data_IF_899980523119
#
_entry.id   IF_899980523119
#
_cell.length_a   1.000
_cell.length_b   1.000
_cell.length_c   1.000
_cell.angle_alpha   90.00
_cell.angle_beta   90.00
_cell.angle_gamma   90.00
#
_symmetry.space_group_name_H-M   'P 1'
#
loop_
_entity.id
_entity.type
_entity.pdbx_description
1 polymer ?
#
# COMPACT_ATOMS: atom_id res chain seq x y z
N UNK A 1 -9.30 55.72 -53.01
CA UNK A 1 -9.91 54.31 -52.69
C UNK A 1 -8.79 54.12 -51.84
N UNK A 2 -8.78 54.37 -50.43
CA UNK A 2 -7.67 53.20 -49.84
C UNK A 2 -7.84 51.84 -50.22
N UNK A 3 -6.59 51.20 -50.75
CA UNK A 3 -6.49 50.12 -50.84
C UNK A 3 -5.93 49.76 -49.80
N UNK A 4 -6.74 49.26 -48.62
CA UNK A 4 -6.04 48.54 -47.07
C UNK A 4 -5.53 47.09 -47.97
N UNK A 5 -4.10 47.45 -47.76
CA UNK A 5 -3.18 46.34 -47.65
C UNK A 5 -3.74 45.20 -47.03
N UNK A 6 -4.40 43.78 -47.80
CA UNK A 6 -4.72 42.83 -46.62
C UNK A 6 -3.42 42.09 -46.89
N UNK A 7 -2.87 42.36 -45.80
CA UNK A 7 -1.46 41.38 -45.52
C UNK A 7 -1.95 40.07 -44.99
N UNK A 8 -1.64 38.79 -45.82
CA UNK A 8 -1.79 37.38 -45.29
C UNK A 8 -1.68 36.97 -43.91
N UNK A 9 -2.86 36.97 -43.11
CA UNK A 9 -2.24 36.47 -41.41
C UNK A 9 -2.44 35.16 -41.85
N UNK A 10 -1.70 34.26 -40.69
CA UNK A 10 -1.50 33.26 -40.36
C UNK A 10 -2.60 33.04 -39.14
N UNK A 11 -2.85 32.14 -39.06
CA UNK A 11 -3.87 31.61 -37.85
C UNK A 11 -4.31 30.37 -37.70
N UNK A 12 -4.18 30.13 -36.76
CA UNK A 12 -4.86 28.69 -35.45
C UNK A 12 -5.86 28.30 -35.27
N UNK A 13 -6.97 27.15 -36.11
CA UNK A 13 -7.98 26.98 -36.31
C UNK A 13 -8.69 26.16 -35.32
N UNK A 14 -7.62 25.13 -34.46
CA UNK A 14 -7.74 24.52 -33.73
C UNK A 14 -7.20 24.15 -32.55
N UNK A 15 -7.20 23.96 -31.00
CA UNK A 15 -6.51 23.86 -29.94
C UNK A 15 -4.90 22.95 -30.22
N UNK A 16 -4.00 23.73 -30.36
CA UNK A 16 -2.76 23.08 -30.19
C UNK A 16 -2.68 22.21 -29.29
N UNK A 17 -1.82 21.18 -28.72
CA UNK A 17 -1.82 20.39 -28.02
C UNK A 17 -0.20 19.59 -27.85
N UNK A 18 0.66 20.26 -27.18
CA UNK A 18 2.31 19.28 -27.63
C UNK A 18 2.49 18.49 -27.18
N UNK A 19 1.61 17.54 -26.48
CA UNK A 19 2.05 16.17 -26.03
C UNK A 19 1.40 15.42 -27.54
N UNK A 20 0.51 16.06 -27.98
CA UNK A 20 0.36 15.06 -29.33
C UNK A 20 1.26 15.79 -30.66
N UNK A 21 1.61 17.15 -30.93
CA UNK A 21 2.48 17.23 -32.09
C UNK A 21 3.30 18.37 -31.18
N UNK A 22 4.85 18.37 -31.57
CA UNK A 22 5.93 19.03 -31.42
C UNK A 22 5.96 20.34 -31.98
N UNK A 23 5.45 20.12 -33.40
CA UNK A 23 5.55 21.14 -34.53
C UNK A 23 4.91 20.73 -35.79
N UNK A 24 4.80 21.91 -36.85
CA UNK A 24 4.47 21.42 -37.99
C UNK A 24 5.54 22.01 -39.09
N UNK A 25 5.55 21.12 -40.49
CA UNK A 25 6.41 22.09 -41.44
C UNK A 25 5.97 22.40 -42.25
N UNK A 26 5.09 23.88 -42.45
CA UNK A 26 4.09 24.42 -43.42
C UNK A 26 5.10 24.90 -44.84
N UNK A 27 4.61 24.70 -45.98
CA UNK A 27 4.88 25.44 -47.28
C UNK A 27 3.88 25.99 -47.72
N UNK A 28 4.38 28.20 -47.60
CA UNK A 28 3.80 29.06 -48.08
C UNK A 28 3.79 29.06 -49.48
N UNK A 29 3.09 29.19 -50.28
CA UNK A 29 3.15 29.13 -52.14
C UNK A 29 2.28 30.20 -51.89
N UNK A 30 2.77 31.42 -52.87
CA UNK A 30 2.44 32.88 -53.84
C UNK A 30 2.03 32.43 -55.16
N UNK A 31 1.23 32.72 -55.83
CA UNK A 31 0.63 32.47 -57.36
C UNK A 31 0.24 33.68 -57.58
N UNK A 32 1.30 34.39 -58.64
CA UNK A 32 0.23 35.68 -59.54
C UNK A 32 -0.68 35.36 -60.80
N UNK A 33 -1.10 36.18 -60.57
CA UNK A 33 -2.62 36.23 -61.81
C UNK A 33 -2.10 35.64 -62.81
N UNK A 34 -1.06 35.03 -63.35
CA UNK A 34 -0.48 34.86 -64.73
C UNK A 34 0.09 33.08 -64.36
N UNK A 35 -0.01 32.88 -62.88
CA UNK A 35 0.31 31.56 -63.07
C UNK A 35 1.56 31.08 -62.30
N UNK A 36 2.75 32.42 -62.22
CA UNK A 36 4.04 32.30 -61.43
C UNK A 36 3.92 32.32 -60.25
N UNK A 37 4.01 31.07 -59.53
CA UNK A 37 4.59 31.58 -57.92
C UNK A 37 5.89 30.81 -57.74
N UNK A 38 5.89 31.18 -56.49
CA UNK A 38 7.38 30.41 -55.38
C UNK A 38 6.63 30.28 -54.09
N UNK A 39 7.52 29.45 -53.09
CA UNK A 39 7.15 28.68 -52.44
C UNK A 39 8.44 28.53 -51.17
N UNK A 40 7.82 28.81 -50.12
CA UNK A 40 8.58 29.28 -48.73
C UNK A 40 8.18 28.41 -47.77
N UNK A 41 9.28 27.17 -47.13
CA UNK A 41 9.13 26.45 -45.92
C UNK A 41 8.98 27.36 -44.62
N UNK A 42 8.05 27.43 -43.47
CA UNK A 42 7.62 27.73 -42.23
C UNK A 42 7.82 26.64 -41.66
N UNK A 43 8.64 26.51 -40.32
CA UNK A 43 8.28 25.65 -39.54
C UNK A 43 7.68 26.30 -38.05
N UNK A 44 6.90 25.77 -37.49
CA UNK A 44 5.82 26.36 -36.53
C UNK A 44 6.23 25.18 -35.19
N UNK A 45 6.83 25.69 -34.20
CA UNK A 45 7.44 25.07 -32.82
C UNK A 45 5.93 25.47 -32.02
N UNK A 46 5.75 24.15 -31.48
CA UNK A 46 5.08 23.98 -30.30
C UNK A 46 5.50 24.43 -29.10
N UNK A 47 5.40 25.33 -28.10
CA UNK A 47 5.69 25.16 -27.07
C UNK A 47 5.22 24.07 -25.52
N UNK A 48 5.97 24.07 -24.62
CA UNK A 48 5.18 23.54 -23.76
C UNK A 48 4.83 24.21 -22.87
N UNK A 49 3.46 23.65 -22.40
CA UNK A 49 2.61 23.90 -21.19
C UNK A 49 2.21 23.25 -20.13
N UNK A 50 2.25 23.52 -19.29
CA UNK A 50 2.40 22.36 -17.53
C UNK A 50 0.58 22.56 -17.56
N UNK A 51 0.06 21.68 -18.71
CA UNK A 51 -1.14 21.38 -18.28
C UNK A 51 -1.33 19.77 -18.35
N UNK A 52 -0.80 18.82 -18.25
CA UNK A 52 -1.44 17.32 -17.54
C UNK A 52 -0.61 17.28 -16.08
N UNK A 53 -1.51 16.66 -15.40
CA UNK A 53 -0.63 16.08 -14.05
C UNK A 53 -0.08 15.29 -13.86
N UNK A 54 0.85 14.84 -13.51
CA UNK A 54 1.89 13.72 -12.95
C UNK A 54 0.77 12.66 -12.66
N UNK A 55 1.40 11.63 -13.42
CA UNK A 55 0.63 10.06 -12.66
C UNK A 55 1.49 8.89 -11.75
N UNK A 56 1.21 8.46 -10.74
CA UNK A 56 1.81 7.56 -9.94
C UNK A 56 1.68 6.00 -10.79
N UNK A 57 2.80 5.11 -11.18
CA UNK A 57 2.33 4.04 -11.32
C UNK A 57 2.73 3.40 -10.26
N UNK A 58 2.24 2.40 -9.48
CA UNK A 58 2.05 1.18 -8.94
C UNK A 58 3.00 0.12 -9.27
N UNK A 59 3.57 -0.54 -8.81
CA UNK A 59 4.44 -2.49 -9.50
C UNK A 59 3.06 -2.60 -8.92
N UNK A 60 2.50 -3.26 -10.08
CA UNK A 60 1.18 -4.34 -10.20
C UNK A 60 1.67 -5.81 -9.62
N UNK A 61 1.23 -6.51 -9.20
CA UNK A 61 1.05 -7.93 -9.07
C UNK A 61 -0.28 -8.91 -9.82
N UNK A 62 0.22 -9.52 -10.25
CA UNK A 62 -0.57 -9.69 -11.56
C UNK A 62 -2.27 -9.97 -11.84
N UNK A 63 -2.84 -9.34 -12.02
CA UNK A 63 -4.38 -9.16 -11.84
C UNK A 63 -5.13 -8.37 -10.66
N UNK A 64 -4.60 -7.58 -10.30
CA UNK A 64 -5.19 -6.27 -9.34
C UNK A 64 -5.11 -4.63 -9.70
N UNK A 65 -6.11 -4.66 -9.77
CA UNK A 65 -6.09 -2.78 -10.06
C UNK A 65 -6.00 -2.00 -8.70
N UNK A 66 -5.56 -2.68 -7.25
CA UNK A 66 -4.91 -1.91 -6.22
C UNK A 66 -3.97 -2.99 -5.85
N UNK A 67 -2.67 -2.54 -5.54
CA UNK A 67 -1.50 -3.63 -5.28
C UNK A 67 -1.69 -3.26 -3.94
N UNK A 68 -1.37 -4.56 -3.19
CA UNK A 68 -1.65 -4.70 -2.06
C UNK A 68 -0.24 -4.94 -1.18
N UNK A 69 1.01 -4.13 -0.70
CA UNK A 69 2.05 -4.39 -0.06
C UNK A 69 1.93 -5.10 0.78
N UNK A 70 2.47 -6.67 0.97
CA UNK A 70 3.11 -7.71 2.16
C UNK A 70 4.24 -7.03 3.65
N UNK A 71 3.47 -6.44 4.56
CA UNK A 71 4.52 -6.50 5.21
C UNK A 71 3.89 -7.46 6.96
N UNK A 72 5.50 -7.78 7.77
CA UNK A 72 5.41 -8.75 8.74
C UNK A 72 5.69 -7.89 9.26
N UNK A 73 5.42 -8.23 11.21
CA UNK A 73 5.31 -7.49 12.26
C UNK A 73 6.77 -7.96 12.51
N UNK A 74 7.63 -8.97 12.29
CA UNK A 74 9.31 -9.27 12.22
C UNK A 74 9.83 -8.40 11.56
N UNK A 75 9.19 -7.88 10.21
CA UNK A 75 9.62 -7.06 9.12
C UNK A 75 10.96 -5.82 9.95
N UNK A 76 11.97 -5.54 9.80
CA UNK A 76 12.85 -4.41 10.45
C UNK A 76 12.60 -3.11 10.15
N UNK A 77 13.20 -2.23 10.32
CA UNK A 77 13.19 -1.07 10.21
C UNK A 77 14.12 -0.68 9.02
N UNK A 78 13.93 0.04 7.70
CA UNK A 78 14.85 0.04 6.82
C UNK A 78 14.76 -0.94 5.87
N UNK A 79 13.51 -2.20 6.12
CA UNK A 79 12.68 -2.94 4.61
C UNK A 79 12.31 -1.83 3.55
N UNK A 80 12.85 -2.14 2.28
CA UNK A 80 12.22 -1.44 0.93
C UNK A 80 10.73 -1.89 0.59
N UNK A 81 9.66 -1.53 0.88
CA UNK A 81 8.13 -1.87 0.61
C UNK A 81 7.72 -2.12 -0.71
N UNK A 82 7.62 -0.64 -1.17
CA UNK A 82 7.65 -0.67 -3.09
C UNK A 82 8.84 0.33 -3.44
N UNK A 83 9.02 0.66 -4.48
CA UNK A 83 9.47 1.56 -5.63
C UNK A 83 8.01 2.30 -6.26
N UNK A 84 7.87 3.45 -6.06
CA UNK A 84 6.67 4.25 -6.45
C UNK A 84 7.57 5.22 -7.73
N UNK A 85 6.49 4.83 -9.03
CA UNK A 85 7.26 5.52 -10.00
C UNK A 85 5.73 6.57 -10.58
N UNK A 86 6.62 7.94 -11.14
CA UNK A 86 5.37 8.85 -10.68
C UNK A 86 6.17 9.44 -12.66
N UNK A 87 5.11 9.59 -13.28
CA UNK A 87 5.45 9.99 -14.70
C UNK A 87 4.15 11.57 -14.90
N UNK A 88 5.31 12.63 -15.67
CA UNK A 88 4.14 13.92 -16.09
C UNK A 88 4.53 14.17 -18.03
N UNK A 89 3.41 14.15 -18.22
CA UNK A 89 2.91 14.17 -19.85
C UNK A 89 4.30 15.22 -19.87
N UNK A 90 4.30 16.90 -19.36
CA UNK A 90 5.21 17.54 -19.62
C UNK A 90 6.10 18.03 -19.63
N UNK A 91 6.98 16.79 -19.04
CA UNK A 91 8.40 16.04 -18.54
C UNK A 91 8.73 15.22 -20.07
N UNK A 92 8.08 15.23 -21.39
CA UNK A 92 8.66 14.28 -22.11
C UNK A 92 9.95 14.61 -22.80
N UNK A 93 10.54 14.39 -22.50
CA UNK A 93 12.66 14.80 -22.84
C UNK A 93 12.50 15.25 -24.07
N UNK A 94 12.94 16.11 -24.33
CA UNK A 94 14.13 16.52 -25.95
C UNK A 94 15.11 15.31 -25.98
N UNK A 95 15.93 14.67 -24.90
CA UNK A 95 16.92 13.77 -24.67
C UNK A 95 16.18 12.31 -25.44
N UNK A 96 15.17 12.37 -25.65
CA UNK A 96 14.96 10.74 -26.22
C UNK A 96 14.54 10.83 -27.51
N UNK A 97 14.62 11.89 -28.10
CA UNK A 97 14.26 12.71 -29.67
C UNK A 97 15.84 13.02 -30.18
N UNK A 98 16.53 13.38 -29.63
CA UNK A 98 17.83 13.43 -29.87
C UNK A 98 18.80 12.59 -30.43
N UNK A 99 18.01 10.61 -29.60
CA UNK A 99 18.87 9.70 -30.85
C UNK A 99 18.39 9.02 -31.77
N UNK A 100 17.00 9.99 -32.39
CA UNK A 100 15.97 9.67 -33.80
C UNK A 100 16.30 10.44 -34.31
N UNK A 101 17.10 10.90 -34.87
CA UNK A 101 17.26 12.04 -36.42
C UNK A 101 16.43 13.50 -36.30
N UNK A 102 17.32 13.91 -36.50
CA UNK A 102 16.18 15.42 -36.67
C UNK A 102 15.41 15.52 -37.81
N UNK A 103 14.45 14.51 -38.57
CA UNK A 103 14.04 14.61 -40.10
C UNK A 103 12.94 14.15 -39.37
N UNK A 104 12.45 13.89 -38.14
CA UNK A 104 10.99 13.61 -37.99
C UNK A 104 10.20 14.64 -37.91
N UNK A 105 9.67 15.69 -38.71
CA UNK A 105 8.85 16.48 -38.71
C UNK A 105 8.18 15.87 -39.83
N UNK A 106 7.13 15.15 -39.08
CA UNK A 106 5.59 14.07 -39.77
C UNK A 106 5.19 15.29 -40.86
N UNK A 107 5.06 14.42 -42.00
CA UNK A 107 3.51 15.04 -43.04
C UNK A 107 2.39 15.62 -42.28
N UNK A 108 1.55 16.36 -42.46
CA UNK A 108 0.73 16.82 -41.67
C UNK A 108 -0.52 15.39 -41.23
N UNK A 109 -0.34 14.05 -41.57
CA UNK A 109 -1.19 13.12 -41.57
C UNK A 109 -0.82 12.52 -40.82
N UNK A 110 0.68 12.68 -40.03
CA UNK A 110 0.89 11.60 -38.77
C UNK A 110 1.55 12.10 -37.59
N UNK A 111 0.79 13.19 -37.07
CA UNK A 111 0.95 13.66 -35.48
C UNK A 111 0.02 12.73 -35.08
N UNK A 112 0.43 11.20 -34.58
CA UNK A 112 -0.12 10.46 -33.92
C UNK A 112 0.99 9.99 -32.50
N UNK A 113 1.41 10.74 -32.20
CA UNK A 113 2.27 10.11 -30.86
C UNK A 113 1.28 9.81 -29.60
N UNK A 114 1.25 8.67 -29.26
CA UNK A 114 0.07 8.00 -28.49
C UNK A 114 1.37 7.71 -27.44
N UNK A 115 1.75 7.97 -26.03
CA UNK A 115 2.83 6.73 -25.25
C UNK A 115 1.64 5.41 -25.06
N UNK A 116 1.43 4.69 -25.55
CA UNK A 116 0.96 3.36 -25.62
C UNK A 116 1.45 2.28 -24.23
N UNK A 117 0.95 2.20 -23.39
CA UNK A 117 1.16 1.56 -22.15
C UNK A 117 2.14 1.00 -21.85
N UNK A 118 3.00 -0.30 -23.30
CA UNK A 118 4.26 -0.21 -23.83
C UNK A 118 5.07 0.34 -23.23
N UNK A 119 4.92 1.45 -23.69
CA UNK A 119 6.73 2.31 -23.19
C UNK A 119 6.36 2.58 -21.49
N UNK A 120 5.67 2.36 -21.07
CA UNK A 120 5.35 2.29 -19.42
C UNK A 120 6.30 1.50 -18.87
N UNK A 121 6.07 0.50 -19.22
CA UNK A 121 6.64 -1.27 -19.03
C UNK A 121 8.53 -0.64 -18.98
N UNK A 122 8.86 -0.29 -20.11
CA UNK A 122 10.33 -0.02 -20.13
C UNK A 122 10.71 1.27 -19.79
N UNK A 123 9.59 1.99 -18.72
CA UNK A 123 10.41 3.11 -17.85
C UNK A 123 10.53 2.13 -16.54
N UNK A 124 9.57 1.61 -16.20
CA UNK A 124 9.97 0.27 -15.30
C UNK A 124 11.07 -0.49 -15.38
N UNK A 125 11.63 -1.01 -16.33
CA UNK A 125 12.94 -1.42 -16.20
C UNK A 125 14.06 -1.10 -16.43
N UNK A 126 13.96 0.20 -17.21
CA UNK A 126 14.92 1.12 -17.50
C UNK A 126 15.64 1.63 -16.15
N UNK A 127 14.37 2.13 -15.34
CA UNK A 127 14.82 3.06 -13.77
C UNK A 127 15.30 2.02 -12.88
N UNK A 128 16.73 1.07 -13.55
CA UNK A 128 17.68 0.41 -12.95
C UNK A 128 18.88 1.33 -13.06
N UNK A 129 18.94 2.32 -14.13
CA UNK A 129 20.38 2.81 -14.15
C UNK A 129 20.16 4.03 -13.25
N UNK A 130 21.16 4.00 -12.25
CA UNK A 130 21.92 5.22 -11.20
C UNK A 130 21.45 6.29 -11.79
N UNK A 131 21.29 7.25 -13.46
CA UNK A 131 21.59 8.15 -13.58
C UNK A 131 20.25 8.14 -14.34
N UNK A 132 19.46 7.74 -14.33
CA UNK A 132 17.38 8.04 -14.81
C UNK A 132 17.15 9.78 -14.28
N UNK A 133 17.40 10.36 -15.41
CA UNK A 133 17.79 11.35 -14.65
C UNK A 133 16.40 12.35 -13.78
N UNK A 134 16.59 12.95 -12.79
CA UNK A 134 15.95 13.16 -11.52
C UNK A 134 14.33 13.69 -12.24
N UNK A 135 13.03 13.26 -11.91
CA UNK A 135 12.38 13.73 -12.15
C UNK A 135 11.71 14.79 -11.62
N UNK A 136 11.34 16.08 -12.33
CA UNK A 136 10.46 17.12 -11.96
C UNK A 136 9.50 16.74 -10.82
N UNK A 137 9.07 15.60 -10.68
CA UNK A 137 7.74 15.36 -10.15
C UNK A 137 8.26 15.04 -8.83
N UNK A 138 7.92 15.81 -7.70
CA UNK A 138 8.20 14.97 -6.21
C UNK A 138 6.97 14.15 -6.10
N UNK A 139 7.13 13.39 -5.31
CA UNK A 139 6.16 12.29 -4.29
C UNK A 139 6.64 12.46 -3.29
N UNK A 140 5.42 12.66 -2.23
CA UNK A 140 5.54 12.69 -1.04
C UNK A 140 4.01 11.85 -0.60
N UNK A 141 4.27 11.95 1.23
CA UNK A 141 2.78 11.91 1.82
C UNK A 141 2.10 13.04 1.65
N UNK A 142 0.53 12.78 1.55
CA UNK A 142 -0.18 13.53 1.58
C UNK A 142 -0.43 14.07 2.82
N UNK A 143 -0.75 15.59 2.88
CA UNK A 143 -0.92 16.23 4.07
C UNK A 143 -2.60 15.26 5.00
N UNK A 144 -2.92 14.70 4.48
CA UNK A 144 -4.20 13.91 5.09
C UNK A 144 -3.88 12.26 5.22
N UNK A 145 -2.99 12.21 5.06
CA UNK A 145 -2.43 10.73 5.61
C UNK A 145 -2.28 11.08 7.41
N UNK A 146 -2.65 9.29 7.97
CA UNK A 146 -3.22 9.87 9.40
C UNK A 146 -1.46 9.63 9.66
N UNK A 147 -1.33 10.39 10.91
CA UNK A 147 0.08 11.02 11.30
C UNK A 147 0.71 9.83 12.28
N UNK A 148 0.10 8.79 12.77
CA UNK A 148 0.44 7.50 13.04
C UNK A 148 1.45 6.50 12.15
N UNK A 149 0.81 6.17 11.06
CA UNK A 149 1.84 6.02 9.69
C UNK A 149 2.54 7.21 9.48
N UNK A 150 2.78 7.58 9.11
CA UNK A 150 3.77 8.48 9.39
C UNK A 150 4.52 8.62 9.99
N UNK A 151 4.36 8.06 11.24
CA UNK A 151 5.97 7.73 11.80
C UNK A 151 6.64 6.01 11.68
N UNK A 152 5.53 5.35 10.89
CA UNK A 152 5.42 4.28 10.70
C UNK A 152 6.74 3.68 9.53
N UNK A 153 5.80 4.57 8.40
CA UNK A 153 6.58 4.37 6.66
C UNK A 153 7.02 5.88 6.78
N UNK A 154 8.14 5.32 5.61
CA UNK A 154 8.95 6.92 5.29
C UNK A 154 9.29 6.73 3.25
N UNK A 155 8.92 7.61 2.88
CA UNK A 155 9.07 7.75 1.70
C UNK A 155 10.42 8.53 0.78
N UNK A 156 11.33 8.30 0.38
CA UNK A 156 12.23 8.67 -0.06
C UNK A 156 12.10 9.58 -1.02
N UNK A 157 12.83 10.71 -1.37
CA UNK A 157 12.88 11.59 -2.66
C UNK A 157 12.84 10.71 -4.19
N UNK A 158 13.42 9.37 -4.08
CA UNK A 158 14.02 8.52 -5.24
C UNK A 158 12.12 7.60 -5.44
N UNK A 159 11.47 7.67 -4.58
CA UNK A 159 10.35 6.99 -4.63
C UNK A 159 10.14 5.78 -4.09
N UNK A 160 10.90 5.48 -3.21
CA UNK A 160 10.98 4.15 -2.28
C UNK A 160 10.54 4.34 -1.04
N UNK A 161 9.38 3.40 -1.25
CA UNK A 161 8.64 3.24 0.54
C UNK A 161 9.47 2.22 1.39
N UNK A 162 9.57 2.77 2.43
CA UNK A 162 10.41 1.96 3.43
C UNK A 162 9.50 1.93 4.68
N UNK A 163 9.81 0.78 5.72
CA UNK A 163 9.47 0.72 6.99
C UNK A 163 10.33 1.44 8.05
N UNK A 164 9.72 2.68 8.92
CA UNK A 164 10.75 3.41 9.49
C UNK A 164 10.95 2.44 10.80
N UNK A 165 10.25 1.99 11.37
CA UNK A 165 10.16 1.11 12.80
C UNK A 165 9.46 -0.21 12.65
N UNK A 166 10.10 -0.92 14.15
CA UNK A 166 9.44 -2.20 13.97
C UNK A 166 7.50 -1.79 14.15
N UNK A 167 7.05 -3.32 13.71
CA UNK A 167 5.98 -2.83 13.81
C UNK A 167 5.20 -3.74 14.81
N UNK A 168 4.03 -3.67 15.36
CA UNK A 168 3.27 -4.81 16.42
C UNK A 168 2.27 -4.94 16.20
N UNK A 169 1.23 -6.36 15.33
CA UNK A 169 -0.10 -6.38 14.53
C UNK A 169 -1.00 -5.83 16.29
N UNK A 170 -0.66 -6.60 17.23
CA UNK A 170 -1.73 -6.58 18.47
C UNK A 170 -1.81 -5.19 18.89
N UNK A 171 -0.89 -4.05 19.07
CA UNK A 171 -1.13 -2.73 19.40
C UNK A 171 -1.53 -2.06 18.32
N UNK A 172 -1.41 -2.37 17.15
CA UNK A 172 -1.63 -1.61 15.93
C UNK A 172 -3.27 -1.47 15.87
N UNK A 173 -3.75 -3.22 16.08
CA UNK A 173 -5.02 -3.70 16.17
C UNK A 173 -6.33 -3.14 17.99
N UNK A 174 -5.39 -3.14 18.70
CA UNK A 174 -5.82 -2.61 19.87
C UNK A 174 -5.98 -1.03 20.12
N UNK A 175 -5.25 -0.64 19.02
CA UNK A 175 -5.06 1.07 18.95
C UNK A 175 -6.31 1.67 18.39
N UNK A 176 -6.50 0.42 17.39
CA UNK A 176 -7.54 0.81 16.27
C UNK A 176 -8.67 -0.20 15.72
N UNK A 177 -9.48 -0.73 16.62
CA UNK A 177 -10.72 -1.82 17.16
C UNK A 177 -11.46 -2.24 15.76
N UNK A 178 -11.75 -0.71 15.21
CA UNK A 178 -12.69 -1.00 14.00
C UNK A 178 -11.86 -1.35 12.73
N UNK A 179 -11.01 -1.78 12.21
CA UNK A 179 -9.95 -1.79 11.60
C UNK A 179 -9.49 -3.42 11.43
N UNK A 180 -10.47 -4.12 12.04
CA UNK A 180 -9.72 -5.78 11.81
C UNK A 180 -11.16 -6.47 11.13
N UNK A 181 -10.76 -7.30 10.45
CA UNK A 181 -11.81 -7.97 9.11
C UNK A 181 -11.90 -9.34 10.31
N UNK A 182 -11.25 -10.31 11.44
CA UNK A 182 -10.98 -11.44 11.85
C UNK A 182 -10.17 -12.55 11.09
N UNK A 183 -9.46 -11.93 10.66
CA UNK A 183 -8.59 -12.41 8.98
C UNK A 183 -7.18 -12.56 9.53
N UNK A 184 -6.34 -12.15 10.70
CA UNK A 184 -5.22 -12.50 10.63
C UNK A 184 -3.81 -11.36 9.87
N UNK A 185 -4.77 -10.18 9.30
CA UNK A 185 -4.35 -9.25 8.58
C UNK A 185 -4.77 -7.71 9.02
N UNK A 186 -4.34 -6.53 8.44
CA UNK A 186 -5.27 -5.40 8.83
C UNK A 186 -4.62 -4.21 7.84
N UNK A 187 -5.43 -3.71 6.97
CA UNK A 187 -4.78 -2.70 5.73
C UNK A 187 -4.62 -0.80 6.21
N UNK A 188 -3.11 -0.81 6.07
CA UNK A 188 -2.98 0.66 6.86
C UNK A 188 -3.02 1.50 5.47
N UNK A 189 -3.74 2.08 5.11
CA UNK A 189 -3.99 3.08 3.88
C UNK A 189 -3.15 4.49 4.33
N UNK A 190 -2.06 4.67 2.90
CA UNK A 190 -1.07 5.79 3.07
C UNK A 190 -1.62 6.55 1.87
N UNK A 191 -1.71 7.89 1.70
CA UNK A 191 -2.07 8.07 1.08
C UNK A 191 -0.76 9.27 0.28
N UNK A 192 -0.35 8.99 -1.13
CA UNK A 192 0.81 9.88 -1.37
C UNK A 192 0.20 10.49 -2.51
N UNK A 193 0.52 12.00 -2.85
CA UNK A 193 0.85 12.93 -3.78
C UNK A 193 2.10 12.99 -4.57
N UNK A 194 1.77 12.84 -5.95
CA UNK A 194 2.77 13.38 -6.77
C UNK A 194 2.54 14.68 -7.32
N UNK A 195 3.12 15.40 -7.10
CA UNK A 195 3.35 17.14 -7.42
C UNK A 195 4.39 17.11 -8.92
N UNK A 196 4.30 18.08 -10.02
CA UNK A 196 5.01 18.66 -10.76
C UNK A 196 6.12 19.56 -10.58
N UNK A 197 6.62 19.67 -10.93
CA UNK A 197 7.43 21.57 -10.76
C UNK A 197 7.10 22.62 -11.40
N UNK A 198 5.98 22.87 -12.16
CA UNK A 198 5.33 23.50 -12.99
C UNK A 198 4.94 24.59 -12.23
N UNK A 199 3.98 25.06 -12.99
CA UNK A 199 3.57 26.78 -12.79
C UNK A 199 2.21 27.40 -13.42
N UNK A 200 1.01 27.13 -13.13
CA UNK A 200 1.02 26.30 -11.68
C UNK A 200 1.41 24.94 -11.72
N UNK A 201 1.71 24.31 -10.45
CA UNK A 201 2.03 23.29 -10.25
C UNK A 201 0.81 22.36 -10.39
N UNK A 202 0.60 21.04 -10.91
CA UNK A 202 0.05 20.13 -10.79
C UNK A 202 0.13 19.19 -9.98
N UNK A 203 -0.78 18.16 -9.58
CA UNK A 203 -1.21 17.09 -8.24
C UNK A 203 -1.93 16.17 -8.54
N UNK A 204 -1.72 14.83 -8.56
CA UNK A 204 -2.62 13.83 -8.23
C UNK A 204 -2.50 12.88 -7.10
N UNK A 205 -3.29 12.57 -6.60
CA UNK A 205 -3.09 11.82 -5.31
C UNK A 205 -3.62 10.37 -5.40
N UNK A 206 -3.18 9.29 -4.90
CA UNK A 206 -3.21 7.91 -5.00
C UNK A 206 -3.30 7.36 -3.31
N UNK A 207 -4.12 6.20 -3.07
CA UNK A 207 -3.84 5.17 -1.86
C UNK A 207 -3.19 4.25 -1.74
N UNK A 208 -2.33 4.24 -1.15
CA UNK A 208 -1.53 2.81 -1.42
C UNK A 208 -1.66 2.11 0.32
N UNK A 209 -2.04 0.77 -0.10
CA UNK A 209 -2.14 -0.47 1.10
C UNK A 209 -1.28 -1.15 1.69
N UNK A 210 -0.83 -1.02 2.72
CA UNK A 210 -0.04 -1.94 3.26
C UNK A 210 -0.55 -2.92 3.49
N UNK A 211 -0.56 -3.89 3.79
CA UNK A 211 -1.35 -5.22 4.13
C UNK A 211 -0.24 -5.68 5.50
N UNK A 212 -0.61 -5.14 6.76
CA UNK A 212 0.48 -5.66 8.14
C UNK A 212 -0.08 -7.26 8.21
N UNK A 213 0.28 -8.15 7.98
CA UNK A 213 0.35 -9.97 8.41
C UNK A 213 0.69 -10.07 9.71
N UNK A 214 -0.53 -10.67 10.70
CA UNK A 214 -0.17 -10.83 12.33
C UNK A 214 0.69 -12.54 12.20
N UNK A 215 1.25 -12.77 13.22
CA UNK A 215 2.61 -14.08 13.29
C UNK A 215 2.19 -14.53 14.11
N UNK A 216 2.62 -15.68 14.26
CA UNK A 216 2.37 -16.42 15.83
C UNK A 216 4.04 -16.31 16.27
N UNK A 217 3.71 -14.67 17.35
CA UNK A 217 4.91 -14.48 17.54
C UNK A 217 4.81 -14.88 19.55
N UNK A 218 3.00 -14.45 19.96
CA UNK A 218 3.16 -14.54 21.53
C UNK A 218 2.97 -15.61 21.48
N UNK A 219 2.63 -16.34 23.17
CA UNK A 219 2.62 -17.91 23.88
C UNK A 219 1.74 -17.95 24.19
N UNK A 220 0.58 -18.69 24.46
CA UNK A 220 -0.78 -19.05 25.40
C UNK A 220 -0.47 -18.72 26.86
N UNK A 221 -0.70 -18.02 27.06
CA UNK A 221 -1.14 -17.83 28.90
C UNK A 221 -1.94 -18.49 29.48
N UNK A 222 -1.62 -18.62 31.04
CA UNK A 222 -2.52 -19.47 31.38
C UNK A 222 -2.88 -18.78 32.46
N UNK A 223 -4.20 -18.56 33.46
CA UNK A 223 -4.46 -17.95 34.45
C UNK A 223 -5.34 -18.87 35.42
N UNK A 224 -5.04 -19.38 36.81
CA UNK A 224 -5.52 -20.47 37.31
C UNK A 224 -6.48 -19.34 38.47
N UNK A 225 -7.65 -19.54 38.25
CA UNK A 225 -8.81 -18.88 39.40
C UNK A 225 -8.93 -19.99 40.10
N UNK A 226 -8.74 -20.43 41.69
CA UNK A 226 -9.17 -21.17 42.64
C UNK A 226 -10.68 -21.10 43.04
N UNK A 227 -11.50 -22.05 43.03
CA UNK A 227 -12.72 -21.77 43.35
C UNK A 227 -12.81 -22.17 45.02
N UNK A 228 -13.57 -21.52 45.97
CA UNK A 228 -13.59 -21.84 46.98
C UNK A 228 -14.75 -22.94 47.54
N UNK A 229 -13.07 -23.60 48.05
CA UNK A 229 -14.05 -25.15 48.58
C UNK A 229 -14.63 -25.29 49.94
N UNK A 230 -15.73 -26.24 50.54
CA UNK A 230 -16.18 -25.97 51.91
C UNK A 230 -14.80 -26.45 52.90
N UNK A 231 -14.75 -25.75 53.85
CA UNK A 231 -13.42 -25.72 55.03
C UNK A 231 -12.09 -25.73 54.42
N UNK A 232 -11.84 -25.15 53.36
CA UNK A 232 -10.73 -24.45 52.59
C UNK A 232 -10.26 -23.15 53.05
N UNK A 233 -8.95 -23.16 53.55
CA UNK A 233 -8.58 -21.54 53.91
C UNK A 233 -7.40 -21.56 52.74
N UNK A 234 -7.75 -20.63 51.83
CA UNK A 234 -7.33 -19.82 50.76
C UNK A 234 -6.59 -19.35 51.05
N UNK A 235 -5.99 -18.80 52.48
CA UNK A 235 -5.60 -17.56 52.66
C UNK A 235 -4.39 -17.99 53.08
N UNK A 236 -3.87 -19.40 53.44
CA UNK A 236 -2.68 -19.91 54.07
C UNK A 236 -1.76 -20.37 52.52
N UNK A 237 -2.40 -20.76 51.69
CA UNK A 237 -1.27 -20.73 50.37
C UNK A 237 -1.38 -19.47 49.21
N UNK A 238 -0.20 -19.07 49.11
CA UNK A 238 0.14 -17.66 47.78
C UNK A 238 0.03 -18.10 46.84
N UNK A 239 0.69 -19.36 46.43
CA UNK A 239 0.69 -19.54 45.31
C UNK A 239 -0.87 -20.28 44.54
N UNK A 240 -1.16 -19.35 43.47
CA UNK A 240 -1.92 -19.21 42.86
C UNK A 240 -2.54 -20.81 42.20
N UNK A 241 -1.56 -21.11 41.74
CA UNK A 241 -1.29 -22.87 41.19
C UNK A 241 -1.55 -23.92 41.94
N UNK A 242 -1.75 -23.71 43.12
CA UNK A 242 -2.04 -24.98 43.82
C UNK A 242 -3.64 -24.88 44.58
N UNK A 243 -4.07 -26.07 43.64
CA UNK A 243 -5.40 -26.34 44.09
C UNK A 243 -5.37 -27.83 45.40
N UNK A 244 -6.86 -27.28 46.15
CA UNK A 244 -6.48 -28.26 47.19
C UNK A 244 -8.41 -28.86 47.10
N UNK A 245 -8.40 -30.28 47.25
CA UNK A 245 -9.55 -30.75 46.60
C UNK A 245 -9.84 -32.54 48.21
N UNK A 246 -10.62 -32.03 49.04
CA UNK A 246 -11.17 -33.30 49.58
C UNK A 246 -10.82 -34.07 49.35
N UNK A 247 -11.07 -35.29 49.60
CA UNK A 247 -11.21 -36.86 48.93
C UNK A 247 -12.19 -37.57 49.33
N UNK A 248 -13.09 -36.78 49.57
CA UNK A 248 -14.68 -37.34 49.61
C UNK A 248 -15.69 -36.41 49.16
N UNK A 249 -14.86 -35.35 47.95
CA UNK A 249 -15.73 -34.53 46.91
C UNK A 249 -16.58 -35.28 46.29
N UNK A 250 -17.87 -34.91 45.82
CA UNK A 250 -18.34 -35.56 45.03
C UNK A 250 -18.08 -35.29 43.42
N UNK A 251 -18.14 -36.71 42.33
CA UNK A 251 -17.68 -36.36 41.04
C UNK A 251 -18.60 -35.05 40.86
N UNK A 252 -17.63 -34.31 39.73
CA UNK A 252 -18.35 -33.39 39.35
C UNK A 252 -18.24 -31.78 39.76
N UNK A 253 -17.57 -32.01 41.34
CA UNK A 253 -16.94 -30.79 41.65
C UNK A 253 -16.29 -30.16 40.94
N UNK A 254 -16.39 -28.66 40.59
CA UNK A 254 -15.31 -27.90 40.40
C UNK A 254 -14.20 -27.09 41.27
N UNK A 255 -13.02 -27.46 41.02
CA UNK A 255 -12.25 -27.28 41.66
C UNK A 255 -11.01 -25.95 41.22
N UNK A 256 -11.25 -25.84 39.99
CA UNK A 256 -10.54 -24.44 39.35
C UNK A 256 -10.88 -24.28 38.28
N UNK A 257 -11.11 -22.72 37.69
CA UNK A 257 -11.40 -21.85 36.63
C UNK A 257 -9.24 -21.93 36.05
N UNK A 258 -9.36 -21.98 34.97
CA UNK A 258 -8.69 -21.62 33.72
C UNK A 258 -8.95 -20.46 32.97
N UNK A 259 -8.16 -19.51 32.86
CA UNK A 259 -8.55 -18.29 31.60
C UNK A 259 -7.27 -18.60 30.99
N UNK A 260 -7.13 -19.39 29.65
CA UNK A 260 -6.25 -19.20 28.37
C UNK A 260 -6.25 -18.51 27.03
N UNK A 261 -5.27 -17.73 27.35
CA UNK A 261 -5.60 -16.35 26.52
C UNK A 261 -4.21 -16.26 25.30
N UNK A 262 -4.08 -16.63 24.22
CA UNK A 262 -3.21 -15.92 23.34
C UNK A 262 -3.77 -14.63 22.58
N UNK A 263 -2.51 -13.67 22.28
CA UNK A 263 -2.84 -12.71 21.67
C UNK A 263 -2.65 -12.73 20.46
N UNK A 264 -2.26 -13.54 19.48
CA UNK A 264 -2.35 -13.59 18.26
C UNK A 264 -3.64 -14.07 17.36
N UNK A 265 -3.85 -12.97 16.35
CA UNK A 265 -4.83 -13.65 15.77
C UNK A 265 -5.42 -14.27 14.87
N UNK A 266 -6.44 -14.94 14.29
CA UNK A 266 -7.13 -15.70 13.98
C UNK A 266 -6.72 -17.55 14.53
N UNK A 267 -5.72 -18.05 13.70
CA UNK A 267 -5.01 -18.99 13.58
C UNK A 267 -4.04 -19.05 14.56
N UNK A 268 -3.73 -18.30 14.77
CA UNK A 268 -2.50 -18.14 15.58
C UNK A 268 -2.85 -18.00 17.19
N UNK A 269 -3.79 -17.34 17.35
CA UNK A 269 -4.14 -17.08 18.89
C UNK A 269 -5.26 -18.43 19.04
N UNK A 270 -5.17 -19.01 18.31
CA UNK A 270 -6.08 -20.26 18.59
C UNK A 270 -5.33 -21.57 19.54
N UNK A 271 -6.06 -21.76 20.58
CA UNK A 271 -5.77 -22.73 21.43
C UNK A 271 -6.67 -24.40 22.05
N UNK A 272 -5.90 -25.13 22.14
CA UNK A 272 -5.85 -26.21 22.89
C UNK A 272 -5.50 -26.79 23.98
N UNK A 273 -6.68 -27.44 25.19
CA UNK A 273 -5.94 -27.70 26.61
C UNK A 273 -6.05 -29.13 26.51
N UNK A 274 -4.76 -29.83 27.14
CA UNK A 274 -5.18 -31.40 27.19
C UNK A 274 -4.05 -31.40 28.25
N UNK A 275 -4.85 -32.62 29.53
CA UNK A 275 -3.61 -33.33 30.55
C UNK A 275 -3.32 -34.24 30.16
N UNK A 276 -1.58 -34.07 30.43
CA UNK A 276 -0.85 -34.91 29.70
C UNK A 276 -0.76 -36.19 30.75
N UNK A 277 -0.28 -36.09 31.95
CA UNK A 277 -0.82 -37.42 33.00
C UNK A 277 -1.37 -38.23 32.97
N UNK A 278 -1.57 -39.98 32.02
CA UNK A 278 -2.24 -40.72 32.13
C UNK A 278 -3.10 -41.23 33.41
N UNK A 279 -2.39 -40.95 34.37
CA UNK A 279 -2.97 -41.26 36.23
C UNK A 279 -3.76 -40.19 36.23
N UNK A 280 -3.95 -38.66 36.13
CA UNK A 280 -4.60 -37.75 36.03
C UNK A 280 -5.57 -37.38 35.51
N UNK A 281 -5.27 -37.94 34.00
CA UNK A 281 -6.92 -37.86 33.26
C UNK A 281 -7.86 -38.58 33.46
N UNK A 282 -7.63 -39.84 34.32
CA UNK A 282 -9.05 -40.20 34.94
C UNK A 282 -9.43 -39.54 35.97
N UNK A 283 -9.17 -39.24 36.47
CA UNK A 283 -9.42 -38.32 38.16
C UNK A 283 -9.46 -36.85 37.72
N UNK A 284 -9.36 -36.32 36.25
CA UNK A 284 -9.56 -34.77 36.18
C UNK A 284 -10.10 -34.40 34.81
N UNK A 285 -11.23 -33.92 34.71
CA UNK A 285 -11.35 -33.45 32.77
C UNK A 285 -11.40 -32.05 32.94
N UNK A 286 -11.53 -31.43 31.95
CA UNK A 286 -12.03 -30.28 31.53
C UNK A 286 -13.94 -30.51 31.44
N UNK A 287 -14.91 -29.82 32.00
CA UNK A 287 -16.16 -29.64 32.18
C UNK A 287 -17.00 -29.58 31.13
N UNK A 288 -15.92 -28.44 29.67
CA UNK A 288 -16.33 -28.59 28.47
C UNK A 288 -14.96 -27.76 27.72
N UNK A 289 -15.58 -28.41 26.26
CA UNK A 289 -14.85 -28.13 25.00
C UNK A 289 -13.24 -27.91 25.03
N UNK A 290 -12.78 -29.00 24.27
CA UNK A 290 -11.34 -28.33 24.41
C UNK A 290 -10.58 -27.84 23.57
N UNK A 291 -11.60 -27.49 22.46
CA UNK A 291 -10.67 -26.28 21.10
C UNK A 291 -11.76 -25.20 21.02
N UNK A 292 -10.94 -23.94 21.12
CA UNK A 292 -11.85 -22.93 21.10
C UNK A 292 -10.84 -21.54 20.84
N UNK A 293 -11.48 -20.56 19.82
CA UNK A 293 -10.96 -19.61 19.45
C UNK A 293 -10.93 -18.29 20.85
N UNK A 294 -9.75 -17.42 20.76
CA UNK A 294 -10.30 -15.98 21.96
C UNK A 294 -9.85 -16.86 23.59
N UNK A 295 -9.88 -15.80 24.15
CA UNK A 295 -9.97 -15.86 25.96
C UNK A 295 -11.04 -16.62 26.57
N UNK A 296 -10.55 -17.39 26.97
CA UNK A 296 -12.23 -18.38 27.20
C UNK A 296 -11.48 -18.83 28.63
N UNK A 297 -12.63 -19.60 29.51
CA UNK A 297 -12.56 -19.84 31.02
C UNK A 297 -12.76 -21.08 30.72
N UNK A 298 -12.14 -22.08 31.50
CA UNK A 298 -12.64 -23.65 31.52
C UNK A 298 -12.14 -23.90 33.01
N UNK A 299 -13.72 -24.72 33.40
CA UNK A 299 -13.46 -25.56 34.53
C UNK A 299 -13.09 -26.87 35.12
N UNK A 300 -12.10 -26.84 35.58
CA UNK A 300 -11.51 -28.34 36.27
C UNK A 300 -12.69 -28.96 37.29
N UNK A 301 -13.25 -29.95 36.33
CA UNK A 301 -14.59 -30.98 37.16
C UNK A 301 -13.71 -32.68 37.29
N UNK A 302 -14.21 -33.76 37.71
CA UNK A 302 -13.78 -34.92 37.74
C UNK A 302 -15.71 -35.03 37.38
N UNK A 303 -15.31 -36.18 35.86
CA UNK A 303 -16.71 -36.64 35.60
C UNK A 303 -16.69 -38.14 36.02
N UNK A 304 -17.72 -38.70 35.94
CA UNK A 304 -18.27 -39.64 36.58
C UNK A 304 -17.99 -40.56 35.86
N UNK A 305 -17.01 -42.13 35.95
CA UNK A 305 -16.96 -43.39 35.67
C UNK A 305 -18.43 -44.07 35.51
N UNK A 306 -18.47 -44.27 34.12
CA UNK A 306 -19.82 -45.34 33.74
C UNK A 306 -19.26 -47.00 34.05
#
# INVERSE_FOLDING_TARGET
MDVETKQPKLKIVQKLDREKCLGYNLILTAVDSRGMNSSLPIVVRVQNVNDNAPRIILPRESGNNHPRFLVKESDRPGKQIAKLIAIDPDEINDSMNRHQNLDYFANPKECSYSPNEANIRTLYEGSHSPDAGKSSVTLKFDKTTDVQLLKMFDLNPNGILMLKQSLDFEKLVNNAPSQVQNQGWIDLNLKIIAEDSGKPALSTSTTITIRLIDENDNSPSILVERLKQPGHDLSRDQNPNHLYVAENSAPGLQVAMMMVEDKDYGMNGQVSCQIEDAHSSRDFDFAANRHFKGSKFFVLSEEPMF
#
